data_IF_554209321922
#
_entry.id   IF_554209321922
#
_cell.length_a   1.000
_cell.length_b   1.000
_cell.length_c   1.000
_cell.angle_alpha   90.00
_cell.angle_beta   90.00
_cell.angle_gamma   90.00
#
_symmetry.space_group_name_H-M   'P 1'
#
loop_
_entity.id
_entity.type
_entity.pdbx_description
1 polymer ?
#
# COMPACT_ATOMS: atom_id res chain seq x y z
N UNK A 1 -11.71 11.19 14.99
CA UNK A 1 -11.87 12.20 13.62
C UNK A 1 -11.23 11.50 12.62
N UNK A 2 -11.98 10.89 11.79
CA UNK A 2 -10.99 10.03 11.08
C UNK A 2 -10.59 10.95 9.78
N UNK A 3 -9.34 10.98 10.40
CA UNK A 3 -8.78 11.65 8.85
C UNK A 3 -8.61 10.75 7.89
N UNK A 4 -9.53 11.23 6.86
CA UNK A 4 -9.55 10.22 5.54
C UNK A 4 -8.46 10.34 4.95
N UNK A 5 -7.37 9.66 5.15
CA UNK A 5 -5.77 9.70 4.25
C UNK A 5 -6.04 9.37 2.33
N UNK A 6 -5.49 10.26 2.45
CA UNK A 6 -5.56 10.32 0.50
C UNK A 6 -4.94 8.71 -0.03
N UNK A 7 -5.60 7.93 -0.99
CA UNK A 7 -5.00 7.04 -1.96
C UNK A 7 -3.35 7.10 -2.03
N UNK A 8 -3.03 8.10 -2.16
CA UNK A 8 -1.39 8.56 -2.62
C UNK A 8 -0.96 8.28 -1.01
N UNK A 9 -1.26 8.54 0.64
CA UNK A 9 -0.61 8.61 1.59
C UNK A 9 -0.60 7.21 2.20
N UNK A 10 -2.10 6.54 1.34
CA UNK A 10 -2.52 5.24 1.98
C UNK A 10 -0.81 4.20 0.94
N UNK A 11 -1.13 4.54 -0.40
CA UNK A 11 -0.34 4.11 -0.84
C UNK A 11 1.24 4.01 -0.82
N UNK A 12 1.62 4.95 -0.30
CA UNK A 12 3.15 5.58 0.26
C UNK A 12 3.05 4.49 1.24
N UNK A 13 2.17 4.44 2.42
CA UNK A 13 2.47 4.03 3.54
C UNK A 13 2.74 2.24 3.24
N UNK A 14 1.90 1.53 2.34
CA UNK A 14 1.74 0.42 1.84
C UNK A 14 3.17 -0.25 1.28
N UNK A 15 3.53 0.90 0.48
CA UNK A 15 4.84 0.79 -0.38
C UNK A 15 6.05 0.56 0.41
N UNK A 16 6.33 1.73 1.84
CA UNK A 16 6.85 1.62 2.42
C UNK A 16 7.04 0.27 3.45
N UNK A 17 5.73 -0.25 3.94
CA UNK A 17 5.63 -1.74 5.04
C UNK A 17 6.24 -2.62 3.94
N UNK A 18 5.54 -2.87 2.61
CA UNK A 18 6.41 -4.15 1.36
C UNK A 18 7.70 -4.07 1.08
N UNK A 19 8.39 -2.69 1.33
CA UNK A 19 9.91 -2.69 1.30
C UNK A 19 10.51 -2.80 2.59
N UNK A 20 9.90 -2.89 4.03
CA UNK A 20 10.46 -2.95 5.33
C UNK A 20 10.73 -4.48 5.28
N UNK A 21 9.20 -5.03 4.65
CA UNK A 21 9.30 -6.58 4.82
C UNK A 21 10.07 -6.98 3.95
N UNK A 22 10.37 -6.56 2.82
CA UNK A 22 11.51 -7.28 2.08
C UNK A 22 13.05 -7.27 2.30
N UNK A 23 13.18 -5.81 2.98
CA UNK A 23 14.64 -5.90 3.64
C UNK A 23 14.97 -6.48 5.00
N UNK A 24 14.04 -6.87 5.56
CA UNK A 24 13.70 -8.08 6.79
C UNK A 24 13.79 -9.22 6.59
N UNK A 25 13.58 -9.93 4.94
CA UNK A 25 13.43 -11.15 4.68
C UNK A 25 12.30 -11.60 5.56
N UNK A 26 11.19 -11.12 5.85
CA UNK A 26 10.24 -11.71 6.21
C UNK A 26 9.20 -11.62 5.27
N UNK A 27 8.21 -12.69 5.26
CA UNK A 27 6.81 -13.08 4.69
C UNK A 27 6.08 -11.58 4.44
N UNK A 28 5.98 -11.19 2.94
CA UNK A 28 5.13 -10.64 2.38
C UNK A 28 3.91 -9.83 3.01
N UNK A 29 3.48 -9.13 3.94
CA UNK A 29 2.77 -8.52 4.67
C UNK A 29 1.30 -8.51 3.54
N UNK A 30 0.36 -9.60 4.10
CA UNK A 30 -1.33 -9.74 3.56
C UNK A 30 -1.87 -8.50 3.82
N UNK A 31 -2.74 -7.84 2.54
CA UNK A 31 -3.77 -6.54 2.41
C UNK A 31 -4.19 -6.83 4.09
N UNK A 32 -4.98 -8.00 4.72
CA UNK A 32 -5.70 -7.37 6.11
C UNK A 32 -4.35 -7.02 6.97
N UNK A 33 -3.09 -7.50 6.60
CA UNK A 33 -2.02 -7.03 8.15
C UNK A 33 -1.75 -5.19 7.72
N UNK A 34 -1.50 -5.15 6.38
CA UNK A 34 -1.36 -3.67 5.45
C UNK A 34 -2.39 -2.50 6.32
N UNK A 35 -3.44 -3.24 6.14
CA UNK A 35 -5.11 -2.92 6.79
C UNK A 35 -4.57 -2.44 8.00
N UNK A 36 -4.80 -3.37 8.99
CA UNK A 36 -4.40 -3.44 10.49
C UNK A 36 -3.16 -2.66 10.95
N UNK A 37 -2.15 -2.85 10.30
CA UNK A 37 -1.23 -1.62 10.52
C UNK A 37 -1.16 -0.43 10.31
N UNK A 38 -1.98 0.35 9.04
CA UNK A 38 -2.55 1.72 8.61
C UNK A 38 -3.35 2.05 9.79
N UNK A 39 -4.39 1.16 9.77
CA UNK A 39 -5.72 1.40 10.73
C UNK A 39 -6.18 2.09 9.31
N UNK A 40 -6.83 1.22 8.36
CA UNK A 40 -7.66 1.63 7.15
C UNK A 40 -8.36 0.19 7.07
N UNK A 41 -9.43 0.49 6.01
CA UNK A 41 -9.98 -0.67 5.31
C UNK A 41 -8.95 -1.32 4.55
N UNK A 42 -9.36 -2.92 4.06
CA UNK A 42 -8.76 -3.99 2.88
C UNK A 42 -9.06 -3.06 1.38
N UNK A 43 -10.12 -2.34 1.49
CA UNK A 43 -10.74 -1.72 0.06
C UNK A 43 -10.22 -1.01 -0.24
N UNK A 44 -10.00 0.54 1.13
CA UNK A 44 -9.06 1.72 0.94
C UNK A 44 -7.88 1.12 0.40
N UNK A 45 -6.92 0.16 0.75
CA UNK A 45 -5.49 -0.21 0.52
C UNK A 45 -5.88 -1.03 -0.66
N UNK A 46 -6.48 -1.78 -0.93
CA UNK A 46 -6.39 -2.34 -2.95
C UNK A 46 -7.17 -1.16 -3.58
N UNK A 47 -7.72 -0.05 -3.47
CA UNK A 47 -7.91 1.05 -4.33
C UNK A 47 -6.60 1.68 -4.09
N UNK A 48 -6.57 1.99 -3.29
CA UNK A 48 -5.39 3.28 -3.24
C UNK A 48 -3.81 2.01 -3.87
N UNK A 49 -3.77 1.04 -4.03
CA UNK A 49 -3.00 0.49 -4.96
C UNK A 49 -2.97 0.34 -6.76
N UNK A 50 -4.46 0.60 -7.28
CA UNK A 50 -5.01 0.81 -8.06
C UNK A 50 -4.87 2.22 -8.92
N UNK A 51 -5.29 3.09 -7.73
CA UNK A 51 -5.37 4.46 -7.76
C UNK A 51 -4.16 5.58 -7.24
N UNK A 52 -3.60 5.21 -6.53
CA UNK A 52 -2.69 6.31 -5.45
C UNK A 52 -0.91 5.55 -5.93
N UNK A 53 -1.29 5.18 -7.30
CA UNK A 53 0.28 4.71 -8.22
C UNK A 53 -0.16 6.08 -8.93
N UNK A 54 0.35 7.37 -8.47
CA UNK A 54 0.86 8.28 -9.90
C UNK A 54 1.47 7.86 -10.89
N UNK A 55 0.59 6.93 -12.19
CA UNK A 55 1.41 6.15 -13.12
C UNK A 55 2.51 6.86 -14.02
N UNK A 56 3.87 6.79 -13.62
CA UNK A 56 4.98 7.25 -13.77
C UNK A 56 6.10 5.46 -14.28
N UNK A 57 5.44 4.74 -13.79
CA UNK A 57 5.99 3.76 -13.92
C UNK A 57 5.34 2.61 -14.73
N UNK A 58 5.76 3.23 -16.42
CA UNK A 58 5.31 2.59 -17.58
C UNK A 58 5.73 0.80 -17.02
N UNK A 59 4.54 0.31 -17.93
CA UNK A 59 4.16 -0.85 -17.91
C UNK A 59 5.49 -1.68 -18.70
N UNK A 60 6.52 -2.37 -18.48
CA UNK A 60 7.25 -3.28 -18.84
C UNK A 60 6.37 -4.51 -19.08
N UNK A 61 5.59 -4.89 -20.18
CA UNK A 61 5.27 -5.90 -19.99
C UNK A 61 6.24 -6.52 -21.13
N UNK A 62 6.78 -7.39 -20.82
CA UNK A 62 7.73 -8.82 -21.53
C UNK A 62 6.74 -9.09 -22.71
#
# INVERSE_FOLDING_TARGET
>A
MYCHLSYIDVFKQVNAIQKLAKVEEKHSPSVAEMAAMIGDTEEHILESMEFGTNKSSCFLIH
#
